data_IF_240409284801
#
_entry.id   IF_240409284801
#
_cell.length_a   1.000
_cell.length_b   1.000
_cell.length_c   1.000
_cell.angle_alpha   90.00
_cell.angle_beta   90.00
_cell.angle_gamma   90.00
#
_symmetry.space_group_name_H-M   'P 1'
#
loop_
_entity.id
_entity.type
_entity.pdbx_description
1 polymer ?
#
# COMPACT_ATOMS: atom_id res chain seq x y z
N UNK A 1 5.10 -20.11 27.13
CA UNK A 1 5.79 -20.16 26.10
C UNK A 1 4.90 -19.81 25.94
N UNK A 2 5.42 -19.17 26.11
CA UNK A 2 4.84 -18.99 25.30
C UNK A 2 4.90 -18.37 25.20
N UNK A 3 5.19 -18.65 25.16
CA UNK A 3 4.72 -18.41 24.65
C UNK A 3 4.97 -17.14 24.27
N UNK A 4 4.80 -17.26 24.34
CA UNK A 4 4.99 -16.95 23.33
C UNK A 4 4.94 -16.51 23.05
N UNK A 5 5.42 -16.80 23.21
CA UNK A 5 5.72 -16.34 22.78
C UNK A 5 5.92 -15.72 22.01
N UNK A 6 6.07 -15.68 22.49
CA UNK A 6 6.83 -15.33 21.46
C UNK A 6 6.80 -15.12 21.16
N UNK A 7 7.24 -15.02 21.17
CA UNK A 7 7.79 -14.75 19.86
C UNK A 7 8.07 -14.37 19.62
N UNK A 8 8.47 -14.56 19.80
CA UNK A 8 8.61 -14.52 18.65
C UNK A 8 9.25 -13.98 18.13
N UNK A 9 9.09 -13.75 18.37
CA UNK A 9 9.57 -12.99 17.58
C UNK A 9 9.73 -12.80 17.06
N UNK A 10 10.16 -12.93 17.11
CA UNK A 10 9.82 -12.68 16.48
C UNK A 10 10.34 -12.06 15.97
N UNK A 11 10.90 -11.77 15.93
CA UNK A 11 11.14 -11.70 14.50
C UNK A 11 11.12 -11.86 14.40
N UNK A 12 11.40 -11.81 14.47
CA UNK A 12 11.08 -11.44 13.71
C UNK A 12 11.28 -11.67 12.97
N UNK A 13 11.59 -11.48 13.72
CA UNK A 13 11.92 -12.21 13.23
C UNK A 13 11.64 -11.96 12.13
N UNK A 14 11.72 -12.75 11.35
CA UNK A 14 11.54 -13.08 10.20
C UNK A 14 10.46 -13.37 9.59
N UNK A 15 9.60 -12.40 8.96
CA UNK A 15 8.84 -12.81 8.57
C UNK A 15 8.73 -13.64 7.17
N UNK A 16 7.70 -14.45 7.25
CA UNK A 16 6.93 -15.53 5.73
C UNK A 16 6.40 -14.21 5.06
N UNK A 17 6.72 -14.80 3.57
CA UNK A 17 6.24 -13.41 2.63
C UNK A 17 4.70 -13.24 2.83
N UNK A 18 3.69 -14.35 3.60
CA UNK A 18 2.82 -14.12 3.27
C UNK A 18 2.39 -13.16 4.64
N UNK A 19 3.52 -13.09 5.36
CA UNK A 19 2.75 -11.64 5.99
C UNK A 19 2.88 -10.48 5.67
N UNK A 20 3.63 -9.93 4.89
CA UNK A 20 3.82 -8.81 4.40
C UNK A 20 2.03 -8.14 4.50
N UNK A 21 2.18 -7.44 4.51
CA UNK A 21 1.15 -6.26 4.56
C UNK A 21 0.66 -5.14 4.05
N UNK A 22 0.16 -5.06 2.93
CA UNK A 22 -0.49 -4.11 2.09
C UNK A 22 -1.81 -3.00 2.01
N UNK A 23 -1.39 -1.80 2.82
CA UNK A 23 -2.54 -1.13 2.65
C UNK A 23 -3.46 -0.58 1.29
N UNK A 24 -4.21 -1.28 0.77
CA UNK A 24 -4.81 -0.98 -0.39
C UNK A 24 -6.05 -0.20 -0.40
N UNK A 25 -5.67 1.40 -1.22
CA UNK A 25 -6.69 2.61 -1.02
C UNK A 25 -7.24 3.10 -1.87
N UNK A 26 -8.94 2.42 -2.57
CA UNK A 26 -8.90 2.24 -3.46
C UNK A 26 -10.63 2.83 -3.15
N UNK A 27 -11.69 3.82 -3.65
CA UNK A 27 -13.38 4.35 -3.36
C UNK A 27 -13.70 3.00 -4.34
N UNK A 28 -13.16 2.15 -5.16
CA UNK A 28 -14.26 1.51 -6.46
C UNK A 28 -14.31 0.29 -4.98
N UNK A 29 -15.31 -0.18 -4.99
CA UNK A 29 -15.95 -1.27 -4.35
C UNK A 29 -15.95 -2.26 -4.89
N UNK A 30 -15.53 -3.03 -6.43
CA UNK A 30 -15.51 -3.76 -7.67
C UNK A 30 -14.00 -4.09 -7.49
N UNK A 31 -12.97 -2.82 -7.76
CA UNK A 31 -11.84 -2.65 -8.24
C UNK A 31 -11.17 -3.52 -6.63
N UNK A 32 -11.40 -2.35 -5.65
CA UNK A 32 -10.70 -3.19 -4.01
C UNK A 32 -10.95 -4.36 -3.69
N UNK A 33 -12.27 -4.66 -3.83
CA UNK A 33 -12.52 -6.03 -3.52
C UNK A 33 -11.63 -7.40 -5.00
N UNK A 34 -11.62 -6.81 -5.42
CA UNK A 34 -10.70 -7.55 -6.57
C UNK A 34 -8.99 -8.04 -6.21
N UNK A 35 -9.21 -6.75 -6.10
CA UNK A 35 -7.58 -6.69 -6.09
C UNK A 35 -7.44 -7.12 -4.69
N UNK A 36 -7.89 -6.98 -3.71
CA UNK A 36 -7.70 -7.46 -2.49
C UNK A 36 -7.69 -9.27 -1.93
N UNK A 37 -9.24 -9.55 -3.19
CA UNK A 37 -8.84 -10.82 -3.05
C UNK A 37 -7.27 -11.67 -4.09
N UNK A 38 -6.93 -10.77 -4.98
CA UNK A 38 -5.82 -11.65 -5.85
C UNK A 38 -4.53 -11.66 -5.14
N UNK A 39 -4.28 -10.36 -3.98
CA UNK A 39 -3.36 -9.85 -3.25
C UNK A 39 -3.37 -10.95 -2.29
N UNK A 40 -4.12 -11.19 -1.72
CA UNK A 40 -4.63 -12.55 -0.51
C UNK A 40 -4.21 -13.43 -0.86
N UNK A 41 -4.60 -14.38 -2.47
CA UNK A 41 -4.45 -15.32 -3.14
C UNK A 41 -2.54 -15.32 -3.49
N UNK A 42 -2.03 -14.29 -3.24
CA UNK A 42 -0.65 -14.16 -3.61
C UNK A 42 -0.05 -14.40 -2.29
N UNK A 43 -0.85 -14.44 -1.15
CA UNK A 43 0.08 -14.31 0.02
C UNK A 43 0.34 -13.10 0.88
N UNK A 44 -0.61 -12.07 0.43
CA UNK A 44 -0.29 -11.07 1.19
C UNK A 44 -1.22 -10.89 1.98
N UNK A 45 -1.16 -10.13 3.14
CA UNK A 45 -2.07 -9.39 3.87
C UNK A 45 -2.33 -8.37 3.57
N UNK A 46 -3.90 -8.11 3.39
CA UNK A 46 -4.24 -6.76 2.99
C UNK A 46 -5.13 -6.46 3.83
N UNK A 47 -5.18 -4.58 4.07
CA UNK A 47 -6.02 -3.52 4.93
C UNK A 47 -6.72 -3.08 4.00
N UNK A 48 -7.68 -2.67 3.59
CA UNK A 48 -7.87 -1.70 2.94
C UNK A 48 -9.16 -0.46 3.36
N UNK A 49 -8.41 0.71 2.57
CA UNK A 49 -9.40 1.70 2.97
C UNK A 49 -9.98 2.71 1.83
N UNK A 50 -11.13 3.40 1.52
CA UNK A 50 -12.28 3.35 0.98
C UNK A 50 -12.15 5.33 0.45
N UNK A 51 -11.08 5.41 1.31
CA UNK A 51 -10.88 6.79 0.93
C UNK A 51 -9.57 7.88 1.81
N UNK A 52 -8.95 8.55 1.27
CA UNK A 52 -7.79 9.19 2.12
C UNK A 52 -7.69 9.30 3.54
N UNK A 53 -9.14 10.07 4.08
CA UNK A 53 -8.88 9.79 5.67
C UNK A 53 -8.99 8.50 6.54
N UNK A 54 -9.41 7.21 5.63
CA UNK A 54 -9.28 6.16 6.35
C UNK A 54 -8.25 5.61 6.16
N UNK A 55 -7.15 5.76 5.10
CA UNK A 55 -5.68 5.44 5.02
C UNK A 55 -4.99 6.32 6.12
N UNK A 56 -5.10 7.62 5.87
CA UNK A 56 -4.63 8.45 7.09
C UNK A 56 -4.94 7.97 8.58
N UNK A 57 -5.96 7.63 8.94
CA UNK A 57 -6.34 6.92 10.52
C UNK A 57 -5.51 5.41 10.35
N UNK A 58 -5.53 4.76 9.29
CA UNK A 58 -4.54 3.40 9.40
C UNK A 58 -2.88 3.45 9.53
N UNK A 59 -2.43 4.65 9.10
CA UNK A 59 -1.07 4.62 8.84
C UNK A 59 -0.88 5.23 10.18
N UNK A 60 -1.61 5.85 11.34
CA UNK A 60 -1.27 6.31 12.30
C UNK A 60 -0.99 5.07 13.20
N UNK A 61 -1.64 3.79 12.45
CA UNK A 61 -1.77 2.76 13.93
C UNK A 61 -0.44 1.74 13.67
N UNK A 62 0.15 0.87 14.58
CA UNK A 62 0.68 0.03 14.14
C UNK A 62 0.25 -1.73 13.83
N UNK A 63 0.78 -2.51 13.92
CA UNK A 63 2.03 -2.35 12.45
C UNK A 63 2.09 -1.40 11.81
N UNK A 64 3.26 -1.30 10.66
CA UNK A 64 2.56 -0.19 9.96
C UNK A 64 2.48 -1.06 8.48
N UNK A 65 1.94 -0.55 7.56
CA UNK A 65 1.77 -1.39 6.28
C UNK A 65 3.13 -1.53 5.72
N UNK A 66 4.05 -2.67 4.89
CA UNK A 66 5.41 -2.75 4.14
C UNK A 66 5.02 -2.22 2.53
N UNK A 67 3.76 -1.82 2.34
CA UNK A 67 3.53 -0.82 1.23
C UNK A 67 1.97 -0.32 0.90
N UNK A 68 1.85 0.69 0.12
CA UNK A 68 0.90 1.49 -0.36
C UNK A 68 0.63 1.37 -1.42
N UNK A 69 -0.76 0.73 -1.51
CA UNK A 69 -1.49 0.26 -3.20
C UNK A 69 -2.59 1.67 -3.07
N UNK A 70 -2.01 2.98 -4.11
CA UNK A 70 -2.82 4.00 -3.84
C UNK A 70 -3.04 4.74 -5.29
N UNK A 71 -4.91 4.23 -5.20
CA UNK A 71 -5.82 5.11 -6.32
C UNK A 71 -5.47 6.47 -6.23
N UNK A 72 -4.69 7.49 -7.00
CA UNK A 72 -4.54 8.75 -6.88
C UNK A 72 -5.82 9.43 -6.20
N UNK A 73 -6.98 9.01 -7.26
CA UNK A 73 -8.46 10.16 -7.17
C UNK A 73 -9.07 9.39 -6.29
N UNK A 74 -9.30 10.21 -5.16
CA UNK A 74 -10.07 9.92 -4.04
C UNK A 74 -10.78 10.90 -3.34
N UNK A 75 -11.98 10.45 -2.71
CA UNK A 75 -12.84 11.32 -2.52
C UNK A 75 -12.22 11.84 -0.91
N UNK A 76 -12.81 13.05 -0.59
CA UNK A 76 -12.50 13.64 0.44
C UNK A 76 -10.79 14.36 0.47
N UNK A 77 -10.02 13.23 0.83
CA UNK A 77 -8.11 13.52 0.84
C UNK A 77 -8.11 12.77 -0.40
N UNK A 78 -7.43 13.36 -1.51
CA UNK A 78 -6.56 12.48 -2.52
C UNK A 78 -5.10 12.13 -2.75
N UNK A 79 -4.60 11.21 -3.18
CA UNK A 79 -3.94 10.74 -3.19
C UNK A 79 -2.85 11.42 -3.08
N UNK A 80 -2.70 12.57 -4.02
CA UNK A 80 -1.39 13.61 -3.63
C UNK A 80 -1.19 13.88 -2.12
N UNK A 81 -2.47 14.74 -1.79
CA UNK A 81 -2.70 15.26 0.09
C UNK A 81 -2.22 13.99 0.90
N UNK A 82 -2.79 12.55 0.55
CA UNK A 82 -2.46 11.86 1.21
C UNK A 82 -0.64 11.44 1.01
N UNK A 83 -0.03 11.69 0.40
CA UNK A 83 1.53 11.41 -0.02
C UNK A 83 2.07 12.56 0.49
N UNK A 84 1.94 13.60 0.35
CA UNK A 84 2.31 14.41 0.76
C UNK A 84 2.05 14.56 2.57
N UNK A 85 1.43 14.27 2.87
CA UNK A 85 0.80 14.02 4.59
C UNK A 85 2.31 12.32 5.01
N UNK A 86 1.99 11.90 3.90
CA UNK A 86 2.81 10.75 4.76
C UNK A 86 4.47 10.98 4.64
N UNK A 87 4.99 11.68 3.77
CA UNK A 87 5.99 12.15 3.87
C UNK A 87 6.42 12.76 4.96
N UNK A 88 5.53 13.52 5.61
CA UNK A 88 5.75 14.36 6.78
C UNK A 88 5.82 13.68 8.19
N UNK A 89 5.44 12.17 7.94
CA UNK A 89 5.61 11.48 9.07
C UNK A 89 6.55 10.82 9.27
N UNK A 90 7.44 10.57 9.66
CA UNK A 90 8.83 10.40 10.02
C UNK A 90 8.24 8.51 10.04
N UNK A 91 7.37 8.24 10.98
CA UNK A 91 6.93 6.72 11.06
C UNK A 91 7.04 6.00 9.74
N UNK A 92 6.39 6.36 8.75
CA UNK A 92 5.66 6.23 7.60
C UNK A 92 6.09 6.45 6.22
N UNK A 93 7.00 7.48 6.75
CA UNK A 93 7.60 8.24 5.29
C UNK A 93 8.15 7.46 4.38
N UNK A 94 8.78 6.48 4.82
CA UNK A 94 9.87 5.41 3.91
C UNK A 94 8.85 4.18 3.36
N UNK A 95 7.73 4.17 3.80
CA UNK A 95 7.06 3.24 3.49
C UNK A 95 6.57 3.10 1.49
N UNK A 96 7.38 2.50 1.00
CA UNK A 96 6.96 2.44 -0.48
C UNK A 96 5.99 2.39 -1.23
N UNK A 97 5.31 3.41 -1.75
CA UNK A 97 3.66 3.80 -2.52
C UNK A 97 3.67 3.50 -4.12
N UNK A 98 2.57 2.11 -4.49
CA UNK A 98 2.38 2.34 -5.94
C UNK A 98 1.25 3.17 -6.02
N UNK A 99 1.21 3.95 -6.72
CA UNK A 99 -0.19 4.62 -7.54
C UNK A 99 -0.76 3.85 -8.69
N UNK A 100 -1.72 3.71 -8.60
CA UNK A 100 -3.04 3.17 -9.49
C UNK A 100 -3.82 4.19 -10.07
N UNK A 101 -3.95 4.48 -11.28
CA UNK A 101 -4.94 5.89 -11.79
C UNK A 101 -5.55 5.13 -13.44
N UNK A 102 -6.65 6.15 -13.54
CA UNK A 102 -7.43 6.21 -14.81
C UNK A 102 -6.95 7.06 -15.43
N UNK A 103 -6.23 7.91 -15.14
CA UNK A 103 -6.17 8.42 -15.83
C UNK A 103 -4.05 9.27 -16.08
N UNK A 104 -3.60 9.77 -16.98
CA UNK A 104 -2.36 10.48 -17.23
C UNK A 104 -1.83 10.89 -16.03
N UNK A 105 -0.98 11.16 -15.45
CA UNK A 105 -0.59 12.18 -14.00
C UNK A 105 0.27 13.01 -14.66
N UNK A 106 0.33 14.00 -14.12
CA UNK A 106 1.38 15.33 -14.46
C UNK A 106 2.68 14.76 -13.99
N UNK A 107 3.74 14.61 -14.92
CA UNK A 107 5.16 13.73 -14.14
C UNK A 107 5.73 14.97 -13.35
N UNK A 108 5.34 16.24 -13.20
CA UNK A 108 5.89 17.25 -12.58
C UNK A 108 5.43 16.74 -11.04
N UNK A 109 4.45 16.58 -10.75
CA UNK A 109 3.63 16.21 -9.15
C UNK A 109 4.39 14.37 -9.29
N UNK A 110 4.29 13.83 -10.15
CA UNK A 110 5.07 12.46 -9.47
C UNK A 110 6.19 12.63 -9.22
N UNK A 111 7.36 13.41 -9.91
CA UNK A 111 8.23 13.54 -9.14
C UNK A 111 8.37 14.67 -7.84
N UNK A 112 8.15 15.28 -8.32
CA UNK A 112 8.02 16.15 -6.77
C UNK A 112 7.93 15.46 -5.29
N UNK A 113 6.76 14.41 -5.64
CA UNK A 113 6.25 13.23 -4.23
C UNK A 113 7.02 12.20 -4.30
N UNK A 114 8.23 12.21 -5.29
CA UNK A 114 8.80 10.79 -5.31
C UNK A 114 8.24 9.59 -5.56
N UNK A 115 7.25 9.78 -6.42
CA UNK A 115 6.26 8.48 -6.61
C UNK A 115 6.92 8.02 -7.56
N UNK A 116 7.05 6.53 -8.13
CA UNK A 116 7.69 5.68 -8.86
C UNK A 116 6.68 5.80 -10.23
N UNK A 117 6.56 5.47 -11.23
CA UNK A 117 5.83 5.37 -12.42
C UNK A 117 4.30 5.09 -12.35
N UNK A 118 2.96 5.88 -12.13
CA UNK A 118 1.73 5.23 -11.93
C UNK A 118 1.09 4.00 -12.80
N UNK A 119 0.28 3.42 -12.39
CA UNK A 119 -0.13 1.99 -12.95
C UNK A 119 -1.35 2.34 -13.56
N UNK A 120 -1.47 2.39 -14.79
CA UNK A 120 -2.79 2.94 -15.32
C UNK A 120 -3.80 1.98 -15.53
N UNK A 121 -5.24 2.28 -15.04
CA UNK A 121 -6.18 1.39 -15.82
C UNK A 121 -6.63 1.14 -16.85
N UNK A 122 -6.90 0.24 -17.53
CA UNK A 122 -6.82 -1.38 -16.97
C UNK A 122 -5.59 -2.03 -16.40
N UNK A 123 -5.17 -2.35 -15.13
CA UNK A 123 -4.20 -2.64 -14.59
C UNK A 123 -3.55 -3.84 -15.64
N UNK A 124 -2.61 -4.07 -15.65
CA UNK A 124 -1.57 -5.00 -16.09
C UNK A 124 -1.16 -5.60 -14.81
N UNK A 125 -1.55 -7.21 -14.64
CA UNK A 125 -1.87 -7.48 -13.18
C UNK A 125 -0.28 -8.41 -12.65
N UNK A 126 0.44 -9.09 -13.70
CA UNK A 126 1.34 -9.48 -13.52
C UNK A 126 2.48 -8.42 -13.47
N UNK A 127 2.49 -7.49 -14.28
CA UNK A 127 3.76 -6.12 -14.10
C UNK A 127 3.34 -5.49 -12.17
N UNK A 128 2.26 -5.28 -12.09
CA UNK A 128 1.97 -5.08 -10.84
C UNK A 128 2.33 -6.09 -9.44
N UNK A 129 1.67 -7.52 -9.93
CA UNK A 129 2.25 -7.98 -8.60
C UNK A 129 3.74 -8.53 -8.75
N UNK A 130 4.59 -8.15 -9.87
CA UNK A 130 5.79 -8.35 -10.17
C UNK A 130 6.35 -7.33 -8.77
N UNK A 131 5.97 -6.32 -9.22
CA UNK A 131 6.31 -4.71 -8.57
C UNK A 131 6.53 -4.93 -7.16
N UNK A 132 4.95 -5.18 -6.60
CA UNK A 132 4.69 -5.43 -5.51
C UNK A 132 5.98 -6.33 -4.59
N UNK A 133 6.32 -7.60 -5.61
CA UNK A 133 7.02 -8.77 -4.52
C UNK A 133 8.19 -8.19 -4.61
N UNK A 134 9.31 -7.57 -5.49
CA UNK A 134 10.08 -6.19 -5.36
C UNK A 134 10.59 -5.68 -4.53
N UNK A 135 9.22 -4.60 -4.11
CA UNK A 135 9.52 -3.27 -3.15
C UNK A 135 9.15 -4.22 -2.22
N UNK A 136 8.73 -5.34 -1.56
CA UNK A 136 8.29 -6.08 -0.66
C UNK A 136 9.19 -7.58 0.17
N UNK A 137 10.33 -7.34 -1.02
CA UNK A 137 11.55 -8.63 -0.72
C UNK A 137 11.66 -7.68 0.63
N UNK A 138 12.03 -9.50 1.56
CA UNK A 138 13.26 -9.22 3.12
C UNK A 138 14.43 -8.96 2.06
#
# INVERSE_FOLDING_TARGET
>A
MQIQDSPEPRGEAKRPTGARLILLVEDDFVLRSSLSELLIAEGFRVECAADGREALRRLSRTPAPDLILLDIMLPHLDGFELRALQKRSPLVANIPVLVISAYDLDAQSVDELGLPPPFRKPLDIEKLLSTIRDLTAA
#
